data_IF_384700449756
#
_entry.id   IF_384700449756
#
_cell.length_a   1.000
_cell.length_b   1.000
_cell.length_c   1.000
_cell.angle_alpha   90.00
_cell.angle_beta   90.00
_cell.angle_gamma   90.00
#
_symmetry.space_group_name_H-M   'P 1'
#
loop_
_entity.id
_entity.type
_entity.pdbx_description
1 polymer ?
#
# COMPACT_ATOMS: atom_id res chain seq x y z
N UNK A 1 -13.88 -5.68 25.50
CA UNK A 1 -12.29 -5.17 25.53
C UNK A 1 -11.79 -5.53 25.01
N UNK A 2 -11.61 -7.05 23.85
CA UNK A 2 -10.13 -7.18 22.94
C UNK A 2 -10.90 -6.63 21.82
N UNK A 3 -12.27 -6.84 21.06
CA UNK A 3 -12.80 -6.21 19.57
C UNK A 3 -12.74 -4.89 19.50
N UNK A 4 -12.96 -3.45 21.42
CA UNK A 4 -12.76 -2.65 20.83
C UNK A 4 -10.99 -1.94 20.43
N UNK A 5 -9.72 -2.90 20.65
CA UNK A 5 -8.46 -2.92 20.45
C UNK A 5 -8.51 -3.24 19.14
N UNK A 6 -9.32 -4.67 18.60
CA UNK A 6 -8.83 -4.29 17.31
C UNK A 6 -9.34 -3.56 16.25
N UNK A 7 -10.69 -2.89 16.55
CA UNK A 7 -10.84 -1.98 15.66
C UNK A 7 -9.55 -0.31 15.86
N UNK A 8 -9.54 -0.09 16.98
CA UNK A 8 -8.12 0.64 17.06
C UNK A 8 -7.00 0.50 16.33
N UNK A 9 -6.74 -0.67 16.72
CA UNK A 9 -5.56 -1.21 15.39
C UNK A 9 -6.03 -1.07 14.16
N UNK A 10 -6.73 -1.49 13.76
CA UNK A 10 -7.05 -1.44 11.92
C UNK A 10 -7.33 0.37 11.75
N UNK A 11 -7.68 1.10 12.52
CA UNK A 11 -7.39 2.60 12.27
C UNK A 11 -6.34 2.89 11.90
N UNK A 12 -5.25 2.39 13.07
CA UNK A 12 -3.96 3.11 13.55
C UNK A 12 -3.14 2.55 11.92
N UNK A 13 -3.33 0.78 11.56
CA UNK A 13 -2.63 0.71 10.43
C UNK A 13 -3.12 1.42 8.85
N UNK A 14 -4.75 1.78 9.18
CA UNK A 14 -4.93 2.72 8.01
C UNK A 14 -4.22 4.33 8.28
N UNK A 15 -4.20 5.09 8.97
CA UNK A 15 -3.61 6.11 9.26
C UNK A 15 -2.34 6.19 9.15
N UNK A 16 -1.76 4.96 9.19
CA UNK A 16 -0.28 4.80 9.62
C UNK A 16 0.09 4.94 7.40
N UNK A 17 -0.92 3.97 7.00
CA UNK A 17 -0.62 3.88 5.30
C UNK A 17 -1.02 5.03 4.50
N UNK A 18 -2.03 5.44 5.28
CA UNK A 18 -2.49 7.03 4.25
C UNK A 18 -1.43 8.09 4.87
N UNK A 19 -0.73 8.05 5.57
CA UNK A 19 0.35 9.11 6.22
C UNK A 19 1.28 9.01 5.41
N UNK A 20 2.02 7.70 5.15
CA UNK A 20 3.41 7.27 4.04
C UNK A 20 3.05 7.15 2.97
N UNK A 21 1.88 7.06 1.97
CA UNK A 21 1.50 7.69 1.00
C UNK A 21 1.98 8.63 0.69
N UNK A 22 0.97 9.84 1.84
CA UNK A 22 0.80 10.95 1.56
C UNK A 22 1.93 11.09 1.53
N UNK A 23 3.27 11.41 2.19
CA UNK A 23 4.66 12.22 2.75
C UNK A 23 5.22 11.83 1.12
N UNK A 24 4.85 10.59 0.66
CA UNK A 24 5.55 10.07 -0.62
C UNK A 24 4.74 10.39 -1.90
N UNK A 25 3.89 10.99 -1.74
CA UNK A 25 2.55 11.19 -3.02
C UNK A 25 3.62 12.13 -4.32
N UNK A 26 4.39 13.05 -3.89
CA UNK A 26 5.56 13.33 -5.21
C UNK A 26 6.37 12.32 -5.86
N UNK A 27 6.71 11.52 -4.98
CA UNK A 27 7.63 10.19 -5.66
C UNK A 27 7.21 9.36 -6.28
N UNK A 28 5.83 8.77 -6.16
CA UNK A 28 4.65 8.45 -6.84
C UNK A 28 4.23 8.43 -8.04
N UNK A 29 4.03 9.98 -7.69
CA UNK A 29 3.59 10.51 -8.95
C UNK A 29 4.55 10.38 -10.36
N UNK A 30 6.25 10.92 -9.77
CA UNK A 30 7.01 10.92 -10.52
C UNK A 30 7.39 9.41 -11.15
N UNK A 31 7.30 8.22 -10.34
CA UNK A 31 7.26 7.10 -10.37
C UNK A 31 6.05 6.36 -11.73
N UNK A 32 4.78 7.47 -11.35
CA UNK A 32 3.75 6.47 -12.50
C UNK A 32 3.82 7.17 -13.83
N UNK A 33 4.39 8.30 -14.02
CA UNK A 33 4.67 8.98 -15.33
C UNK A 33 5.69 8.57 -15.50
N UNK A 34 6.68 8.23 -15.46
CA UNK A 34 8.08 7.16 -15.59
C UNK A 34 7.30 6.04 -16.49
N UNK A 35 6.96 4.88 -15.82
CA UNK A 35 6.03 4.25 -16.06
C UNK A 35 4.84 4.01 -17.19
N UNK A 36 4.50 5.19 -17.43
CA UNK A 36 3.56 5.35 -18.48
C UNK A 36 4.25 6.26 -20.02
N UNK A 37 5.14 7.00 -19.86
CA UNK A 37 6.30 6.92 -20.44
C UNK A 37 6.73 5.48 -21.12
N UNK A 38 7.80 4.98 -20.25
CA UNK A 38 7.82 3.79 -20.72
C UNK A 38 6.72 2.96 -21.40
N UNK A 39 5.61 2.33 -20.76
CA UNK A 39 4.73 2.25 -21.56
C UNK A 39 3.86 2.41 -22.84
N UNK A 40 4.07 3.71 -23.15
CA UNK A 40 4.02 4.69 -24.47
C UNK A 40 4.90 4.44 -25.22
N UNK A 41 6.46 4.20 -24.78
CA UNK A 41 7.25 4.27 -25.77
C UNK A 41 7.78 2.44 -26.95
N UNK A 42 7.05 1.81 -25.56
CA UNK A 42 7.09 0.33 -25.92
C UNK A 42 6.19 -0.07 -27.09
N UNK A 43 5.13 0.57 -26.86
CA UNK A 43 4.15 0.52 -27.85
C UNK A 43 4.21 1.22 -29.15
N UNK A 44 4.88 1.72 -29.19
CA UNK A 44 5.29 2.34 -30.12
C UNK A 44 6.96 2.04 -31.05
N UNK A 45 7.45 0.98 -30.05
CA UNK A 45 8.49 0.02 -31.07
C UNK A 45 9.71 0.84 -30.91
N UNK A 46 9.92 1.81 -29.25
CA UNK A 46 10.97 2.74 -28.91
C UNK A 46 12.30 1.77 -29.39
N UNK A 47 13.33 1.64 -29.13
CA UNK A 47 14.76 1.35 -28.57
C UNK A 47 15.24 1.21 -27.39
N UNK A 48 15.79 0.28 -27.12
CA UNK A 48 16.06 0.02 -25.44
C UNK A 48 16.86 0.86 -24.93
N UNK A 49 17.82 1.71 -25.62
CA UNK A 49 18.43 2.69 -25.29
C UNK A 49 17.70 4.04 -24.63
N UNK A 50 16.73 4.26 -25.57
CA UNK A 50 15.69 5.18 -24.90
C UNK A 50 14.43 5.18 -24.10
N UNK A 51 14.18 3.38 -23.59
CA UNK A 51 13.52 3.27 -22.33
C UNK A 51 14.54 3.11 -21.27
N UNK A 52 16.25 2.58 -21.30
CA UNK A 52 17.00 3.11 -20.52
C UNK A 52 17.19 4.63 -19.65
N UNK A 53 17.64 5.39 -20.71
CA UNK A 53 17.09 6.67 -20.49
C UNK A 53 16.30 7.65 -19.43
N UNK A 54 14.84 6.34 -19.81
CA UNK A 54 14.00 7.21 -18.95
C UNK A 54 13.72 6.74 -17.89
N UNK A 55 14.23 5.35 -17.60
CA UNK A 55 14.64 4.49 -16.49
C UNK A 55 15.54 5.36 -15.49
N UNK A 56 16.46 5.93 -15.99
CA UNK A 56 17.51 6.47 -15.30
C UNK A 56 16.52 7.98 -14.70
N UNK A 57 15.95 8.50 -15.13
CA UNK A 57 14.67 9.91 -14.62
C UNK A 57 14.36 9.55 -12.68
N UNK A 58 14.65 7.87 -12.77
CA UNK A 58 14.30 7.82 -10.80
C UNK A 58 15.68 7.59 -10.57
N UNK A 59 16.48 8.09 -9.79
CA UNK A 59 17.66 8.01 -8.73
C UNK A 59 17.82 6.60 -8.63
N UNK A 60 18.62 6.33 -8.13
CA UNK A 60 18.59 5.10 -7.38
C UNK A 60 18.19 5.57 -5.73
N UNK A 61 18.91 6.33 -4.99
CA UNK A 61 18.41 6.73 -3.91
C UNK A 61 16.37 6.42 -3.50
N UNK A 62 16.09 7.42 -4.68
CA UNK A 62 14.76 7.26 -4.83
C UNK A 62 14.31 5.76 -5.38
N UNK A 63 14.60 4.82 -6.05
CA UNK A 63 14.34 3.43 -6.44
C UNK A 63 14.16 2.70 -5.18
N UNK A 64 15.38 3.15 -3.93
CA UNK A 64 15.43 2.34 -2.61
C UNK A 64 13.88 2.83 -1.83
N UNK A 65 13.82 4.08 -2.15
CA UNK A 65 12.44 4.69 -1.45
C UNK A 65 11.27 4.49 -1.76
N UNK A 66 10.92 4.08 -2.93
CA UNK A 66 9.95 3.33 -3.68
C UNK A 66 9.88 1.98 -3.29
N UNK A 67 11.15 1.11 -3.19
CA UNK A 67 11.13 -0.04 -2.45
C UNK A 67 10.83 -0.41 -1.10
N UNK A 68 11.09 0.67 -0.12
CA UNK A 68 10.95 0.64 0.83
C UNK A 68 9.31 0.83 1.37
N UNK A 69 8.76 2.03 0.83
CA UNK A 69 7.39 2.45 1.19
C UNK A 69 6.55 1.31 0.58
N UNK A 70 6.79 0.55 -0.76
CA UNK A 70 6.17 -0.59 -0.88
C UNK A 70 6.32 -2.06 0.41
N UNK A 71 7.47 -2.12 0.36
CA UNK A 71 7.18 -3.09 1.83
C UNK A 71 6.45 -2.84 2.33
N UNK A 72 6.61 -1.65 3.53
CA UNK A 72 6.01 -0.99 4.53
C UNK A 72 4.28 -1.17 4.33
N UNK A 73 3.60 -0.52 3.00
CA UNK A 73 2.55 -0.66 2.49
C UNK A 73 2.22 -2.12 2.34
N UNK A 74 2.22 -2.67 1.81
CA UNK A 74 2.44 -4.18 1.68
C UNK A 74 2.28 -4.69 2.96
N UNK A 75 2.96 -4.69 4.23
CA UNK A 75 2.90 -5.06 5.48
C UNK A 75 1.40 -4.77 6.19
N UNK A 76 1.23 -3.41 5.88
CA UNK A 76 0.33 -2.71 6.58
C UNK A 76 -1.26 -3.13 5.92
N UNK A 77 -1.29 -3.62 4.97
CA UNK A 77 -2.31 -4.04 3.54
C UNK A 77 -2.30 -5.56 4.85
N UNK A 78 -1.68 -6.40 4.56
CA UNK A 78 -1.59 -7.67 5.20
C UNK A 78 -1.64 -7.96 6.29
N UNK A 79 -1.47 -6.48 7.35
CA UNK A 79 -2.02 -6.84 8.84
C UNK A 79 -3.12 -6.18 9.02
N UNK A 80 -3.69 -5.56 8.11
CA UNK A 80 -5.29 -5.32 8.45
C UNK A 80 -6.23 -6.45 7.55
N UNK A 81 -5.63 -7.06 7.00
CA UNK A 81 -6.95 -8.58 6.67
C UNK A 81 -6.71 -9.28 8.46
N UNK A 82 -5.57 -9.48 8.53
CA UNK A 82 -5.38 -10.76 9.87
C UNK A 82 -5.93 -9.97 11.02
N UNK A 83 -6.08 -8.33 10.95
CA UNK A 83 -6.85 -7.94 12.64
C UNK A 83 -8.74 -8.33 12.26
N UNK A 84 -8.43 -8.10 10.90
CA UNK A 84 -10.04 -8.36 10.15
C UNK A 84 -10.87 -9.50 10.57
N UNK A 85 -9.95 -11.19 10.64
CA UNK A 85 -9.98 -12.04 10.72
C UNK A 85 -9.94 -12.67 12.53
N UNK A 86 -9.44 -11.66 13.38
CA UNK A 86 -9.82 -11.70 14.26
C UNK A 86 -11.10 -10.95 15.21
N UNK A 87 -11.43 -10.02 13.91
CA UNK A 87 -12.37 -9.17 14.75
C UNK A 87 -14.14 -9.93 14.29
N UNK A 88 -13.90 -10.64 13.09
CA UNK A 88 -14.91 -11.58 12.62
C UNK A 88 -14.79 -12.87 13.72
N UNK A 89 -13.88 -13.68 14.24
CA UNK A 89 -14.63 -14.18 15.55
C UNK A 89 -14.91 -13.91 16.26
N UNK A 90 -14.29 -12.87 16.77
CA UNK A 90 -14.78 -11.94 18.24
C UNK A 90 -16.09 -11.62 17.99
N UNK A 91 -16.72 -11.34 17.27
CA UNK A 91 -17.67 -10.30 16.69
C UNK A 91 -18.95 -11.61 16.62
N UNK A 92 -18.53 -12.81 16.09
CA UNK A 92 -19.21 -14.17 16.17
C UNK A 92 -20.05 -14.72 17.49
N UNK A 93 -18.93 -14.50 17.70
CA UNK A 93 -19.05 -15.34 19.13
C UNK A 93 -20.05 -14.22 20.11
N UNK A 94 -19.63 -13.16 20.13
CA UNK A 94 -20.31 -11.91 20.98
C UNK A 94 -21.76 -12.16 20.20
N UNK A 95 -22.37 -12.35 19.07
CA UNK A 95 -23.35 -12.47 18.53
C UNK A 95 -24.28 -13.32 18.94
N UNK A 96 -23.58 -14.60 18.83
CA UNK A 96 -23.93 -15.91 19.05
C UNK A 96 -24.21 -15.85 20.49
N UNK A 97 -23.81 -15.17 21.53
CA UNK A 97 -23.89 -15.55 22.57
C UNK A 97 -24.89 -14.70 23.50
N UNK A 98 -25.27 -13.45 22.82
CA UNK A 98 -26.02 -12.18 23.06
C UNK A 98 -27.93 -12.47 22.73
N UNK A 99 -28.44 -12.95 23.56
CA UNK A 99 -29.96 -12.88 23.26
C UNK A 99 -30.44 -11.84 23.15
N UNK A 100 -30.54 -11.77 21.68
CA UNK A 100 -31.55 -10.58 20.96
C UNK A 100 -33.07 -11.21 21.27
N UNK A 101 -33.63 -9.90 22.84
CA UNK A 101 -35.40 -10.26 22.97
C UNK A 101 -36.03 -9.43 21.43
#
# INVERSE_FOLDING_TARGET
MLLHRCYKSIANLIERRQFETKENKRLLEKSQRVEAIIASMQATGAEAAQLQEIEEMITAPERQQLETLKHNVNKLDASEIQVDETIFLLESYIESTMKRQ
#
